data_IF_496274846136
#
_entry.id   IF_496274846136
#
_cell.length_a   1.000
_cell.length_b   1.000
_cell.length_c   1.000
_cell.angle_alpha   90.00
_cell.angle_beta   90.00
_cell.angle_gamma   90.00
#
_symmetry.space_group_name_H-M   'P 1'
#
loop_
_entity.id
_entity.type
_entity.pdbx_description
1 polymer ?
#
# COMPACT_ATOMS: atom_id res chain seq x y z
N UNK A 1 5.27 33.76 -6.01
CA UNK A 1 4.79 32.68 -4.81
C UNK A 1 5.43 31.39 -5.77
N UNK A 2 6.26 30.64 -5.17
CA UNK A 2 6.38 29.57 -6.30
C UNK A 2 5.71 28.76 -5.72
N UNK A 3 5.25 27.97 -6.74
CA UNK A 3 4.44 26.03 -6.70
C UNK A 3 5.61 25.69 -7.27
N UNK A 4 6.01 25.13 -5.30
CA UNK A 4 6.94 23.44 -5.69
C UNK A 4 5.97 22.88 -6.54
N UNK A 5 5.69 22.69 -8.12
CA UNK A 5 5.32 21.31 -8.66
C UNK A 5 6.24 20.06 -8.59
N UNK A 6 5.90 19.52 -7.60
CA UNK A 6 7.21 18.60 -6.55
C UNK A 6 6.41 17.66 -7.99
N UNK A 7 7.20 16.87 -9.38
CA UNK A 7 6.82 16.04 -9.44
C UNK A 7 6.78 14.84 -9.42
N UNK A 8 5.21 14.23 -8.94
CA UNK A 8 4.30 13.06 -8.26
C UNK A 8 6.14 11.90 -8.83
N UNK A 9 6.51 10.92 -8.03
CA UNK A 9 7.40 9.89 -8.69
C UNK A 9 6.42 9.10 -9.44
N UNK A 10 6.18 8.74 -10.74
CA UNK A 10 5.89 7.90 -11.90
C UNK A 10 6.59 6.86 -11.35
N UNK A 11 5.85 6.09 -10.17
CA UNK A 11 6.00 4.40 -9.63
C UNK A 11 5.73 3.84 -10.84
N UNK A 12 6.14 3.95 -12.10
CA UNK A 12 5.72 2.66 -13.14
C UNK A 12 5.41 0.74 -12.46
N UNK A 13 6.60 0.49 -11.53
CA UNK A 13 6.31 -0.48 -10.92
C UNK A 13 5.82 -1.00 -9.84
N UNK A 14 5.30 0.40 -9.30
CA UNK A 14 3.79 0.32 -8.40
C UNK A 14 2.34 0.05 -9.40
N UNK A 15 2.24 1.02 -10.70
CA UNK A 15 1.07 0.43 -12.00
C UNK A 15 0.94 -0.94 -11.70
N UNK A 16 -0.52 -1.20 -12.04
CA UNK A 16 -0.99 -2.66 -11.98
C UNK A 16 -0.57 -3.77 -10.60
N UNK A 17 0.55 -3.03 -9.72
CA UNK A 17 0.49 -4.57 -8.55
C UNK A 17 -0.47 -4.90 -8.06
N UNK A 18 -1.58 -4.43 -7.92
CA UNK A 18 -2.69 -5.15 -7.43
C UNK A 18 -3.44 -5.89 -8.16
N UNK A 19 -3.00 -5.77 -9.48
CA UNK A 19 -3.96 -6.81 -10.73
C UNK A 19 -2.68 -8.27 -10.47
N UNK A 20 -1.69 -7.77 -10.67
CA UNK A 20 -0.09 -9.19 -10.39
C UNK A 20 -0.26 -9.92 -9.34
N UNK A 21 -0.80 -8.94 -7.73
CA UNK A 21 -1.08 -10.02 -6.51
C UNK A 21 -2.10 -10.25 -6.71
N UNK A 22 -3.65 -9.78 -7.61
CA UNK A 22 -4.84 -10.55 -7.70
C UNK A 22 -4.81 -11.90 -8.38
N UNK A 23 -3.92 -11.83 -9.79
CA UNK A 23 -3.85 -13.04 -10.10
C UNK A 23 -2.81 -14.04 -10.02
N UNK A 24 -2.05 -13.99 -9.07
CA UNK A 24 -1.21 -15.28 -8.25
C UNK A 24 -2.07 -15.02 -7.08
N UNK A 25 -2.42 -14.67 -6.34
CA UNK A 25 -3.11 -14.76 -4.81
C UNK A 25 -4.57 -13.77 -5.09
N UNK A 26 -5.64 -14.40 -4.80
CA UNK A 26 -7.28 -13.72 -4.89
C UNK A 26 -7.42 -12.41 -4.02
N UNK A 27 -7.51 -10.99 -4.39
CA UNK A 27 -7.46 -10.24 -3.34
C UNK A 27 -9.06 -10.24 -3.44
N UNK A 28 -9.57 -10.54 -1.84
CA UNK A 28 -11.25 -9.59 -1.62
C UNK A 28 -11.18 -8.24 -2.16
N UNK A 29 -12.69 -7.55 -2.09
CA UNK A 29 -13.05 -6.37 -2.49
C UNK A 29 -12.60 -4.92 -1.43
N UNK A 30 -12.23 -6.17 -0.39
CA UNK A 30 -11.86 -4.66 0.31
C UNK A 30 -10.29 -4.67 0.62
N UNK A 31 -9.63 -6.03 0.62
CA UNK A 31 -7.72 -6.19 0.01
C UNK A 31 -7.86 -4.91 -0.89
N UNK A 32 -8.34 -5.40 -2.11
CA UNK A 32 -8.13 -4.69 -3.05
C UNK A 32 -7.73 -3.27 -3.11
N UNK A 33 -9.50 -2.66 -2.66
CA UNK A 33 -9.67 -1.20 -2.24
C UNK A 33 -8.29 -0.20 -1.42
N UNK A 34 -7.89 -1.60 -0.33
CA UNK A 34 -6.91 -0.68 0.48
C UNK A 34 -5.41 -0.66 0.01
N UNK A 35 -5.11 -1.69 -0.97
CA UNK A 35 -3.97 -1.97 -1.99
C UNK A 35 -4.08 -0.87 -2.71
N UNK A 36 -5.17 -0.82 -3.76
CA UNK A 36 -5.14 0.70 -4.68
C UNK A 36 -4.98 2.15 -4.21
N UNK A 37 -5.51 1.97 -3.09
CA UNK A 37 -5.49 3.27 -2.16
C UNK A 37 -3.92 3.69 -1.46
N UNK A 38 -3.06 2.67 -1.45
CA UNK A 38 -1.99 2.60 -0.74
C UNK A 38 -0.87 2.61 -2.58
N UNK A 39 -1.05 2.16 -3.97
CA UNK A 39 -0.79 3.17 -4.42
C UNK A 39 -0.98 3.88 -5.21
N UNK A 40 -2.03 4.73 -4.81
CA UNK A 40 -1.99 6.54 -4.49
C UNK A 40 -0.86 7.21 -4.61
N UNK A 41 -0.15 6.51 -3.69
CA UNK A 41 0.86 7.60 -2.80
C UNK A 41 1.53 6.50 -2.41
N UNK A 42 2.80 5.72 -3.24
CA UNK A 42 3.44 4.86 -2.53
C UNK A 42 4.36 5.15 -1.70
N UNK A 43 5.42 4.53 -1.00
CA UNK A 43 6.40 5.23 0.23
C UNK A 43 5.92 5.97 0.72
N UNK A 44 4.41 7.08 0.74
CA UNK A 44 3.95 8.03 1.88
C UNK A 44 2.88 7.00 2.61
N UNK A 45 2.59 7.50 4.11
CA UNK A 45 2.12 7.12 4.46
C UNK A 45 0.80 7.61 4.82
N UNK A 46 -0.03 6.66 4.26
CA UNK A 46 -1.61 6.84 4.48
C UNK A 46 -2.77 6.29 6.08
N UNK A 47 -3.53 7.58 5.96
CA UNK A 47 -3.81 7.70 7.70
C UNK A 47 -4.69 6.34 7.51
N UNK A 48 -4.59 5.89 8.67
CA UNK A 48 -5.49 4.93 9.12
C UNK A 48 -7.06 5.53 9.05
N UNK A 49 -7.85 6.45 9.09
CA UNK A 49 -8.68 7.04 8.63
C UNK A 49 -8.57 7.27 7.26
N UNK A 50 -7.89 7.13 6.72
CA UNK A 50 -8.12 7.23 5.03
C UNK A 50 -8.17 5.71 4.22
N UNK A 51 -7.23 4.51 5.06
CA UNK A 51 -7.10 3.18 4.75
C UNK A 51 -8.54 2.57 5.21
N UNK A 52 -9.48 2.92 6.20
CA UNK A 52 -10.58 2.71 6.41
C UNK A 52 -11.95 2.78 5.70
N UNK A 53 -11.51 4.75 5.15
CA UNK A 53 -13.11 4.93 4.55
C UNK A 53 -12.37 4.50 2.93
N UNK A 54 -11.26 4.31 2.59
CA UNK A 54 -10.60 3.32 1.17
C UNK A 54 -11.49 1.92 1.07
N UNK A 55 -11.42 1.08 2.41
CA UNK A 55 -12.11 0.21 2.77
C UNK A 55 -14.03 -0.02 2.93
N UNK A 56 -14.27 0.96 3.52
CA UNK A 56 -16.04 1.20 3.67
C UNK A 56 -16.38 2.08 2.81
N UNK A 57 -15.95 3.17 2.20
CA UNK A 57 -16.90 4.05 1.56
C UNK A 57 -16.97 5.12 2.58
N UNK A 58 -17.83 6.36 2.17
CA UNK A 58 -18.62 7.23 3.22
C UNK A 58 -19.85 6.34 4.01
N UNK A 59 -20.12 5.50 3.72
CA UNK A 59 -21.32 4.63 4.57
C UNK A 59 -20.69 3.96 5.20
N UNK A 60 -20.45 4.23 6.35
CA UNK A 60 -20.06 4.03 8.09
C UNK A 60 -21.35 3.82 8.71
N UNK A 61 -22.61 2.99 8.78
CA UNK A 61 -23.62 2.91 9.50
C UNK A 61 -23.39 1.97 10.44
N UNK A 62 -22.51 2.07 11.96
CA UNK A 62 -22.10 1.40 12.69
C UNK A 62 -20.26 1.45 13.46
N UNK A 63 -20.89 0.57 14.36
CA UNK A 63 -19.37 0.52 15.08
C UNK A 63 -18.41 -0.01 13.88
N UNK A 64 -17.38 0.53 13.32
CA UNK A 64 -16.02 0.00 12.89
C UNK A 64 -15.11 -0.54 13.78
N UNK A 65 -15.28 -2.18 13.83
CA UNK A 65 -14.11 -2.52 14.63
C UNK A 65 -12.91 -2.06 14.31
N UNK A 66 -12.13 -0.89 14.89
CA UNK A 66 -11.07 -0.93 14.43
C UNK A 66 -10.12 -1.87 14.08
N UNK A 67 -9.96 -3.42 14.81
CA UNK A 67 -9.20 -4.53 14.18
C UNK A 67 -9.39 -4.99 12.50
N UNK A 68 -10.20 -5.08 11.83
CA UNK A 68 -10.57 -5.30 11.12
C UNK A 68 -9.24 -4.79 9.86
N UNK A 69 -9.12 -3.36 9.95
CA UNK A 69 -8.16 -2.84 9.05
C UNK A 69 -7.33 -3.65 9.00
N UNK A 70 -6.46 -3.46 10.64
CA UNK A 70 -5.51 -4.41 10.72
C UNK A 70 -5.48 -5.93 10.41
N UNK A 71 -6.44 -6.78 10.15
CA UNK A 71 -6.44 -8.68 9.70
C UNK A 71 -6.26 -7.71 8.16
N UNK A 72 -7.46 -7.33 7.32
CA UNK A 72 -7.10 -6.88 5.84
C UNK A 72 -5.58 -6.71 5.71
N UNK A 73 -4.78 -5.63 6.19
CA UNK A 73 -3.45 -5.62 6.11
C UNK A 73 -2.54 -6.69 6.19
N UNK A 74 -2.76 -7.46 7.31
CA UNK A 74 -2.36 -8.60 7.50
C UNK A 74 -2.21 -9.60 6.39
N UNK A 75 -3.32 -9.87 6.03
CA UNK A 75 -3.59 -10.70 5.19
C UNK A 75 -2.99 -10.38 3.87
N UNK A 76 -3.24 -9.01 3.01
CA UNK A 76 -2.28 -8.39 2.37
C UNK A 76 -1.15 -8.76 2.26
N UNK A 77 0.00 -8.43 3.45
CA UNK A 77 1.19 -8.74 3.50
C UNK A 77 1.50 -10.21 3.13
N UNK A 78 0.65 -10.91 3.87
CA UNK A 78 0.99 -12.71 3.18
C UNK A 78 0.85 -12.66 1.57
N UNK A 79 -0.01 -12.21 1.27
CA UNK A 79 -0.32 -12.26 -0.20
C UNK A 79 0.43 -11.95 -0.82
N UNK A 80 1.13 -10.43 -0.64
CA UNK A 80 2.29 -9.74 -1.64
C UNK A 80 3.34 -10.60 -1.35
N UNK A 81 3.89 -11.30 -0.48
CA UNK A 81 4.72 -12.00 -0.03
C UNK A 81 4.86 -13.02 -0.70
N UNK A 82 3.65 -13.76 -0.57
CA UNK A 82 3.73 -15.16 -1.43
C UNK A 82 3.99 -14.66 -3.25
N UNK A 83 3.23 -13.36 -3.80
CA UNK A 83 3.71 -12.88 -5.19
C UNK A 83 4.67 -12.40 -5.35
N UNK A 84 5.54 -12.18 -4.47
CA UNK A 84 7.23 -12.33 -5.17
C UNK A 84 7.30 -10.91 -5.77
N UNK A 85 6.32 -9.92 -5.58
CA UNK A 85 6.37 -8.78 -6.46
C UNK A 85 7.34 -7.23 -5.80
N UNK A 86 7.87 -7.31 -5.18
CA UNK A 86 8.83 -6.42 -4.39
C UNK A 86 8.46 -5.48 -3.39
N UNK A 87 7.28 -5.78 -3.26
CA UNK A 87 6.66 -4.34 -2.48
C UNK A 87 5.91 -5.29 -1.23
N UNK A 88 6.22 -4.68 -0.12
CA UNK A 88 5.11 -4.81 1.13
C UNK A 88 4.49 -3.79 1.77
N UNK A 89 3.24 -4.01 2.87
CA UNK A 89 2.95 -2.71 3.60
C UNK A 89 3.38 -2.36 4.56
N UNK A 90 4.49 -1.27 5.07
CA UNK A 90 4.77 -1.09 6.11
C UNK A 90 3.92 -0.23 6.94
N UNK A 91 3.62 -0.60 8.53
CA UNK A 91 3.06 -0.10 9.29
C UNK A 91 3.91 1.46 9.96
N UNK A 92 3.43 2.78 9.64
CA UNK A 92 4.26 3.76 10.33
C UNK A 92 3.20 3.91 11.66
N UNK A 93 3.91 4.17 13.03
CA UNK A 93 3.15 4.15 14.11
C UNK A 93 2.76 5.47 13.88
N UNK A 94 1.70 5.49 14.67
CA UNK A 94 0.11 6.68 14.77
C UNK A 94 0.29 7.59 13.37
N UNK A 95 0.77 7.30 12.21
CA UNK A 95 0.53 7.82 11.01
C UNK A 95 -0.20 6.79 10.44
N UNK A 96 -0.08 5.79 9.90
CA UNK A 96 -0.86 4.87 9.25
C UNK A 96 -0.10 3.70 8.53
N UNK A 97 -0.64 3.64 7.23
CA UNK A 97 0.13 2.16 6.76
C UNK A 97 0.97 3.05 5.12
N UNK A 98 1.98 2.30 4.56
CA UNK A 98 2.49 2.50 3.39
C UNK A 98 3.04 1.62 2.57
N UNK A 99 2.96 1.64 0.96
CA UNK A 99 3.55 0.52 0.15
C UNK A 99 5.04 1.15 0.79
N UNK A 100 5.78 -0.24 0.90
CA UNK A 100 7.67 -0.32 0.68
C UNK A 100 8.31 -1.08 -0.20
N UNK A 101 8.84 -0.99 -0.96
CA UNK A 101 9.56 -1.81 -1.55
C UNK A 101 10.44 -3.08 -0.21
N UNK A 102 10.20 -4.24 -0.42
CA UNK A 102 10.94 -5.24 0.38
C UNK A 102 12.52 -4.75 0.55
N UNK A 103 12.80 -5.39 1.85
CA UNK A 103 14.06 -5.04 2.47
C UNK A 103 15.33 -5.83 0.82
N UNK A 104 15.01 -7.05 -0.20
CA UNK A 104 15.80 -7.63 -0.67
C UNK A 104 15.72 -6.75 -2.11
N UNK A 105 14.50 -5.62 -2.05
CA UNK A 105 14.68 -4.74 -3.50
C UNK A 105 15.21 -3.15 -2.66
N UNK A 106 14.96 -2.98 -1.68
CA UNK A 106 15.96 -1.59 -1.09
C UNK A 106 16.94 -2.01 -1.01
N UNK A 107 17.37 -3.37 -0.87
CA UNK A 107 19.22 -3.47 -1.30
C UNK A 107 19.89 -2.86 -2.88
N UNK A 108 19.07 -3.38 -3.91
CA UNK A 108 19.27 -3.32 -5.43
C UNK A 108 19.49 -1.84 -5.52
N UNK A 109 17.92 -1.09 -4.98
CA UNK A 109 18.13 0.43 -5.10
C UNK A 109 19.55 1.01 -4.52
N UNK A 110 19.55 0.54 -3.77
CA UNK A 110 20.83 1.30 -2.69
C UNK A 110 22.22 0.99 -3.39
N UNK A 111 22.17 0.29 -3.78
CA UNK A 111 23.49 -0.01 -4.83
C UNK A 111 23.73 0.19 -6.40
N UNK A 112 22.66 0.70 -6.95
CA UNK A 112 22.30 1.60 -7.97
C UNK A 112 22.65 2.94 -7.88
N UNK A 113 22.19 3.38 -6.64
CA UNK A 113 22.53 4.75 -6.60
C UNK A 113 23.91 5.56 -6.28
N UNK A 114 24.74 3.77 -5.42
CA UNK A 114 26.10 4.44 -5.33
C UNK A 114 26.97 3.99 -6.41
N UNK A 115 26.98 3.86 -7.58
CA UNK A 115 27.70 2.90 -8.48
C UNK A 115 27.55 4.03 -9.84
#
# INVERSE_FOLDING_TARGET
MNATDTPSPDFPEVAGLADRVHALQPLTKFERRILDRLMESPEQPVAYAATQLAMYGTQVHGHVTSNVTQVMVCRLRKKMAAAKQGWTIATEKQQGYRLAKTEQNAQLDAAEQTS
#
